data_IF_721052158600
#
_entry.id   IF_721052158600
#
_cell.length_a   1.000
_cell.length_b   1.000
_cell.length_c   1.000
_cell.angle_alpha   90.00
_cell.angle_beta   90.00
_cell.angle_gamma   90.00
#
_symmetry.space_group_name_H-M   'P 1'
#
loop_
_entity.id
_entity.type
_entity.pdbx_description
1 polymer ?
#
# COMPACT_ATOMS: atom_id res chain seq x y z
N UNK A 1 -51.96 -69.97 69.05
CA UNK A 1 -51.18 -68.79 69.21
C UNK A 1 -49.72 -68.58 68.41
N UNK A 2 -49.22 -69.83 68.25
CA UNK A 2 -47.52 -69.86 68.07
C UNK A 2 -47.67 -70.05 66.43
N UNK A 3 -49.03 -70.15 65.06
CA UNK A 3 -49.16 -70.42 64.16
C UNK A 3 -49.61 -68.76 63.79
N UNK A 4 -49.90 -68.20 64.51
CA UNK A 4 -50.46 -66.66 63.97
C UNK A 4 -49.46 -66.19 64.11
N UNK A 5 -48.04 -66.04 65.17
CA UNK A 5 -47.22 -65.20 65.16
C UNK A 5 -46.37 -65.70 63.87
N UNK A 6 -46.10 -66.89 63.57
CA UNK A 6 -45.25 -67.43 62.42
C UNK A 6 -45.72 -66.92 61.40
N UNK A 7 -47.46 -66.66 60.75
CA UNK A 7 -47.25 -66.02 59.30
C UNK A 7 -47.15 -64.91 59.22
N UNK A 8 -47.42 -63.67 60.78
CA UNK A 8 -47.27 -62.45 60.23
C UNK A 8 -45.56 -61.99 59.86
N UNK A 9 -44.75 -62.85 60.91
CA UNK A 9 -43.30 -62.87 60.58
C UNK A 9 -42.92 -62.94 58.95
N UNK A 10 -43.51 -63.72 58.57
CA UNK A 10 -43.90 -64.45 57.05
C UNK A 10 -43.83 -63.56 56.23
N UNK A 11 -45.23 -63.11 56.40
CA UNK A 11 -45.45 -61.86 55.81
C UNK A 11 -45.01 -60.77 55.52
N UNK A 12 -44.61 -59.81 56.83
CA UNK A 12 -44.01 -59.23 56.88
C UNK A 12 -42.13 -59.44 56.21
N UNK A 13 -41.48 -60.35 56.45
CA UNK A 13 -40.38 -60.88 55.59
C UNK A 13 -40.29 -60.82 54.16
N UNK A 14 -41.83 -61.24 53.39
CA UNK A 14 -41.82 -60.86 52.06
C UNK A 14 -42.05 -59.69 52.16
N UNK A 15 -42.83 -58.74 52.55
CA UNK A 15 -42.87 -57.56 52.01
C UNK A 15 -41.10 -56.68 52.27
N UNK A 16 -40.78 -56.81 53.33
CA UNK A 16 -39.50 -56.37 53.43
C UNK A 16 -38.58 -57.09 51.92
N UNK A 17 -38.02 -58.11 52.15
CA UNK A 17 -37.74 -58.77 50.61
C UNK A 17 -38.14 -58.23 49.23
N UNK A 18 -39.49 -58.11 49.30
CA UNK A 18 -40.00 -57.18 48.15
C UNK A 18 -38.98 -55.74 47.84
N UNK A 19 -39.62 -54.80 49.23
CA UNK A 19 -38.97 -53.19 49.31
C UNK A 19 -37.36 -53.58 48.66
N UNK A 20 -37.08 -54.92 49.16
CA UNK A 20 -35.42 -54.38 49.07
C UNK A 20 -35.16 -54.79 47.66
N UNK A 21 -35.95 -55.29 46.94
CA UNK A 21 -36.02 -55.81 45.67
C UNK A 21 -35.89 -54.14 45.00
N UNK A 22 -36.74 -53.92 45.00
CA UNK A 22 -37.41 -52.62 44.46
C UNK A 22 -36.31 -51.31 44.64
N UNK A 23 -35.97 -51.40 45.81
CA UNK A 23 -34.73 -50.51 45.91
C UNK A 23 -33.64 -50.61 45.57
N UNK A 24 -33.10 -51.92 44.97
CA UNK A 24 -32.23 -52.51 44.81
C UNK A 24 -32.61 -52.12 42.89
N UNK A 25 -33.68 -52.46 42.47
CA UNK A 25 -33.60 -51.80 40.94
C UNK A 25 -33.84 -51.04 40.58
N UNK A 26 -34.20 -49.64 41.55
CA UNK A 26 -34.06 -48.10 41.32
C UNK A 26 -32.82 -48.04 41.13
N UNK A 27 -31.86 -48.40 42.14
CA UNK A 27 -30.78 -48.15 42.23
C UNK A 27 -29.24 -48.53 41.54
N UNK A 28 -30.04 -49.52 40.84
CA UNK A 28 -29.73 -49.80 39.15
C UNK A 28 -29.94 -49.18 38.60
N UNK A 29 -30.85 -48.74 38.40
CA UNK A 29 -31.61 -47.49 36.94
C UNK A 29 -30.51 -46.43 37.29
N UNK A 30 -30.53 -45.89 38.34
CA UNK A 30 -29.70 -44.87 38.72
C UNK A 30 -28.53 -44.80 38.28
N UNK A 31 -28.03 -45.88 38.84
CA UNK A 31 -26.50 -45.79 38.45
C UNK A 31 -26.24 -45.93 37.32
N UNK A 32 -26.90 -46.82 36.39
CA UNK A 32 -27.10 -46.98 34.85
C UNK A 32 -26.96 -45.49 34.24
N UNK A 33 -28.00 -45.06 34.42
CA UNK A 33 -28.23 -43.61 34.45
C UNK A 33 -27.41 -42.70 34.58
N UNK A 34 -26.28 -42.69 35.58
CA UNK A 34 -25.24 -41.66 36.34
C UNK A 34 -24.06 -42.23 35.34
N UNK A 35 -23.85 -43.11 34.86
CA UNK A 35 -22.90 -43.65 33.90
C UNK A 35 -23.19 -43.15 32.50
N UNK A 36 -24.32 -43.48 32.30
CA UNK A 36 -24.58 -42.64 30.86
C UNK A 36 -24.10 -41.66 30.70
N UNK A 37 -24.87 -41.06 31.72
CA UNK A 37 -24.40 -38.88 31.73
C UNK A 37 -23.25 -38.98 31.64
N UNK A 38 -22.19 -39.84 32.53
CA UNK A 38 -21.00 -39.24 32.88
C UNK A 38 -20.01 -40.11 31.35
N UNK A 39 -20.25 -41.06 30.91
CA UNK A 39 -19.81 -40.87 29.38
C UNK A 39 -20.26 -39.58 28.49
N UNK A 40 -21.40 -39.53 28.81
CA UNK A 40 -21.88 -38.31 27.65
C UNK A 40 -20.86 -37.01 27.89
N UNK A 41 -20.55 -36.66 29.21
CA UNK A 41 -19.89 -35.28 29.73
C UNK A 41 -18.63 -35.83 29.19
N UNK A 42 -17.84 -36.60 29.42
CA UNK A 42 -16.52 -37.38 28.95
C UNK A 42 -16.57 -36.92 26.83
N UNK A 43 -17.11 -37.47 26.26
CA UNK A 43 -17.45 -37.83 25.22
C UNK A 43 -17.31 -35.81 24.58
N UNK A 44 -18.49 -34.96 25.59
CA UNK A 44 -18.63 -33.52 25.30
C UNK A 44 -17.32 -33.02 25.68
N UNK A 45 -16.69 -33.49 26.68
CA UNK A 45 -15.22 -32.48 27.18
C UNK A 45 -13.78 -33.05 25.90
N UNK A 46 -14.44 -33.93 25.40
CA UNK A 46 -13.35 -34.66 24.36
C UNK A 46 -13.39 -33.42 23.46
N UNK A 47 -14.63 -33.39 22.53
CA UNK A 47 -14.81 -32.80 21.29
C UNK A 47 -14.48 -31.36 21.95
N UNK A 48 -14.96 -31.20 22.93
CA UNK A 48 -14.63 -29.85 23.22
C UNK A 48 -13.39 -28.94 23.07
N UNK A 49 -12.32 -30.33 24.16
CA UNK A 49 -10.75 -29.96 24.01
C UNK A 49 -10.48 -30.10 22.71
N UNK A 50 -10.70 -30.92 21.60
CA UNK A 50 -10.21 -31.19 20.02
C UNK A 50 -10.72 -29.38 19.19
N UNK A 51 -11.83 -29.34 19.85
CA UNK A 51 -12.27 -27.94 19.16
C UNK A 51 -11.39 -26.82 19.57
N UNK A 52 -11.22 -26.65 20.78
CA UNK A 52 -10.08 -25.76 21.36
C UNK A 52 -8.76 -25.77 20.79
N UNK A 53 -8.53 -27.38 20.39
CA UNK A 53 -6.98 -26.92 19.95
C UNK A 53 -7.15 -26.43 18.40
N UNK A 54 -8.27 -27.00 17.86
CA UNK A 54 -8.39 -26.56 16.61
C UNK A 54 -8.43 -25.33 16.24
N UNK A 55 -8.91 -24.30 17.12
CA UNK A 55 -9.36 -23.00 17.43
C UNK A 55 -7.81 -22.51 17.48
N UNK A 56 -7.21 -22.69 18.48
CA UNK A 56 -5.38 -22.17 18.58
C UNK A 56 -4.57 -21.91 17.57
N UNK A 57 -4.43 -23.50 16.73
CA UNK A 57 -3.90 -24.26 15.28
C UNK A 57 -4.43 -22.82 14.55
N UNK A 58 -5.52 -22.15 14.68
CA UNK A 58 -6.18 -21.77 13.44
C UNK A 58 -5.64 -20.15 13.89
N UNK A 59 -5.24 -19.59 15.04
CA UNK A 59 -5.07 -18.38 15.76
C UNK A 59 -3.37 -18.44 15.50
N UNK A 60 -2.88 -19.45 15.51
CA UNK A 60 -1.41 -19.72 15.65
C UNK A 60 -1.05 -19.10 13.71
N UNK A 61 -1.96 -19.44 13.07
CA UNK A 61 -1.70 -19.71 11.43
C UNK A 61 -1.75 -18.11 11.04
N UNK A 62 -3.17 -17.48 11.92
CA UNK A 62 -3.72 -16.61 11.51
C UNK A 62 -2.53 -15.11 12.25
N UNK A 63 -1.90 -15.32 13.01
CA UNK A 63 -0.70 -14.58 13.84
C UNK A 63 0.44 -14.79 13.24
N UNK A 64 0.38 -15.93 12.33
CA UNK A 64 1.78 -15.71 11.68
C UNK A 64 1.84 -15.42 10.47
N UNK A 65 0.57 -15.39 9.65
CA UNK A 65 -0.04 -14.58 8.60
C UNK A 65 0.35 -13.30 8.24
N UNK A 66 -0.68 -12.88 9.68
CA UNK A 66 -0.37 -11.22 9.46
C UNK A 66 0.91 -10.78 9.87
N UNK A 67 1.92 -11.73 10.38
CA UNK A 67 3.33 -11.03 10.70
C UNK A 67 3.60 -10.99 9.37
N UNK A 68 3.72 -12.03 8.79
CA UNK A 68 4.22 -11.95 6.96
C UNK A 68 3.70 -10.76 6.45
N UNK A 69 2.69 -10.61 6.07
CA UNK A 69 2.11 -10.07 5.86
C UNK A 69 2.27 -8.31 5.93
N UNK A 70 2.14 -8.17 7.48
CA UNK A 70 2.99 -6.32 8.00
C UNK A 70 4.46 -6.43 7.42
N UNK A 71 5.14 -7.64 7.49
CA UNK A 71 6.58 -7.54 7.37
C UNK A 71 6.39 -7.53 5.58
N UNK A 72 6.11 -7.95 5.05
CA UNK A 72 5.61 -7.49 3.21
C UNK A 72 5.22 -6.13 2.77
N UNK A 73 4.44 -5.64 3.95
CA UNK A 73 4.43 -4.34 3.65
C UNK A 73 5.30 -3.22 4.18
N UNK A 74 6.00 -3.31 4.98
CA UNK A 74 7.18 -2.13 5.99
C UNK A 74 8.49 -2.26 4.43
N UNK A 75 8.13 -3.32 3.95
CA UNK A 75 9.63 -3.95 2.59
C UNK A 75 8.99 -3.09 1.10
N UNK A 76 7.81 -3.29 1.01
CA UNK A 76 7.12 -2.51 0.09
C UNK A 76 6.92 -0.93 0.13
N UNK A 77 6.96 -0.40 1.34
CA UNK A 77 6.96 1.23 1.74
C UNK A 77 8.15 1.55 1.99
N UNK A 78 9.44 0.81 2.51
CA UNK A 78 10.66 0.92 2.13
C UNK A 78 11.28 1.16 0.72
N UNK A 79 10.62 0.11 -0.15
CA UNK A 79 10.86 0.32 -1.14
C UNK A 79 10.33 1.77 -2.10
N UNK A 80 8.88 1.76 -2.05
CA UNK A 80 8.18 3.07 -2.05
C UNK A 80 9.48 4.43 -1.82
N UNK A 81 9.70 4.56 -0.59
CA UNK A 81 10.78 5.89 0.11
C UNK A 81 11.76 5.91 -0.74
N UNK A 82 12.86 4.36 -1.69
CA UNK A 82 13.81 4.96 -2.18
C UNK A 82 13.28 5.32 -3.93
N UNK A 83 12.44 4.35 -4.42
CA UNK A 83 12.23 4.89 -5.82
C UNK A 83 11.45 6.11 -5.71
N UNK A 84 11.05 7.07 -4.82
CA UNK A 84 10.72 8.14 -4.86
C UNK A 84 12.06 9.18 -4.98
N UNK A 85 12.91 8.53 -3.22
CA UNK A 85 14.53 9.15 -3.58
C UNK A 85 15.46 9.03 -4.81
N UNK A 86 15.54 8.47 -5.40
CA UNK A 86 16.31 7.92 -7.16
C UNK A 86 15.23 8.84 -7.85
N UNK A 87 14.03 8.64 -8.00
CA UNK A 87 13.18 9.48 -8.95
C UNK A 87 13.44 11.04 -8.46
N UNK A 88 13.77 11.82 -7.34
CA UNK A 88 13.92 13.29 -7.07
C UNK A 88 15.67 13.09 -7.49
N UNK A 89 16.49 12.61 -7.08
CA UNK A 89 17.85 12.22 -7.07
C UNK A 89 18.37 12.48 -8.92
N UNK A 90 17.60 11.90 -10.04
CA UNK A 90 17.26 11.78 -11.16
C UNK A 90 17.04 12.82 -11.82
N UNK A 91 15.76 13.58 -11.28
CA UNK A 91 15.27 14.79 -11.99
C UNK A 91 16.03 15.85 -11.29
N UNK A 92 16.99 16.12 -9.89
CA UNK A 92 17.79 16.82 -9.70
C UNK A 92 19.09 17.00 -10.89
N UNK A 93 19.69 15.51 -11.02
CA UNK A 93 20.77 15.13 -12.15
C UNK A 93 20.24 16.18 -13.52
N UNK A 94 18.94 15.55 -14.39
CA UNK A 94 18.65 16.16 -15.73
C UNK A 94 18.72 17.55 -15.35
N UNK A 95 18.36 18.29 -14.48
CA UNK A 95 17.85 19.88 -14.28
C UNK A 95 19.77 20.29 -14.38
N UNK A 96 20.42 19.36 -13.37
CA UNK A 96 21.55 19.83 -13.28
C UNK A 96 21.96 19.67 -14.92
N UNK A 97 22.36 18.60 -15.49
CA UNK A 97 23.03 18.56 -17.29
C UNK A 97 22.19 19.55 -18.09
N UNK A 98 20.67 19.74 -17.97
CA UNK A 98 20.23 20.55 -18.60
C UNK A 98 20.77 22.12 -18.66
N UNK A 99 21.26 22.70 -17.41
CA UNK A 99 21.24 23.79 -17.14
C UNK A 99 22.82 23.81 -17.57
N UNK A 100 24.03 22.56 -17.31
CA UNK A 100 25.14 22.63 -17.99
C UNK A 100 25.25 22.71 -19.77
N UNK A 101 24.22 21.96 -20.47
CA UNK A 101 24.25 21.95 -21.50
C UNK A 101 24.03 23.60 -22.12
N UNK A 102 25.39 24.07 -23.44
CA UNK A 102 25.42 24.76 -23.54
C UNK A 102 24.78 25.39 -24.38
N UNK A 103 24.23 26.67 -24.95
CA UNK A 103 23.26 26.85 -26.13
C UNK A 103 23.22 26.38 -27.36
N UNK A 104 22.01 25.75 -27.73
CA UNK A 104 22.18 25.11 -29.16
C UNK A 104 22.06 26.38 -30.34
N UNK A 105 21.82 27.80 -29.57
CA UNK A 105 21.64 28.47 -30.28
C UNK A 105 22.15 30.11 -29.72
N UNK A 106 23.02 30.82 -30.49
CA UNK A 106 23.31 32.43 -30.33
C UNK A 106 22.23 33.38 -31.10
N UNK A 107 22.49 34.41 -30.31
CA UNK A 107 21.28 35.93 -30.78
C UNK A 107 21.96 36.49 -30.94
N UNK A 108 22.15 36.92 -32.99
CA UNK A 108 22.43 37.41 -33.41
C UNK A 108 21.60 39.02 -33.74
N UNK A 109 22.55 40.05 -33.38
CA UNK A 109 21.87 41.50 -33.58
C UNK A 109 22.33 41.75 -34.87
N UNK A 110 21.59 42.54 -35.91
CA UNK A 110 20.87 42.97 -37.20
C UNK A 110 20.72 44.44 -37.17
N UNK A 111 21.68 45.48 -37.74
CA UNK A 111 21.30 46.95 -38.66
C UNK A 111 21.06 46.96 -39.73
N UNK A 112 19.83 47.28 -39.96
CA UNK A 112 19.61 47.56 -41.66
C UNK A 112 20.13 46.15 -42.49
N UNK A 113 19.84 45.20 -41.38
CA UNK A 113 20.38 43.58 -42.50
C UNK A 113 21.73 43.09 -42.32
N UNK A 114 22.58 44.29 -41.65
CA UNK A 114 23.93 44.03 -41.64
C UNK A 114 24.12 43.50 -40.30
N UNK A 115 25.30 42.34 -40.17
CA UNK A 115 25.38 41.77 -38.89
C UNK A 115 25.99 43.03 -37.39
N UNK A 116 25.54 43.16 -36.43
CA UNK A 116 26.41 44.24 -35.63
C UNK A 116 26.76 43.14 -34.25
N UNK A 117 26.16 42.31 -33.81
CA UNK A 117 26.94 41.70 -32.74
C UNK A 117 26.17 40.26 -32.46
N UNK A 118 27.02 39.62 -31.85
CA UNK A 118 26.36 38.22 -31.24
C UNK A 118 26.23 37.66 -30.19
N UNK A 119 25.28 37.63 -29.22
CA UNK A 119 24.82 37.37 -28.10
C UNK A 119 24.67 36.07 -27.39
N UNK A 120 24.62 35.43 -26.31
CA UNK A 120 24.32 34.08 -25.96
C UNK A 120 22.83 34.33 -25.24
N UNK A 121 21.90 35.43 -25.46
CA UNK A 121 20.82 35.33 -24.93
C UNK A 121 19.94 36.10 -25.65
N UNK A 122 18.62 35.94 -26.03
CA UNK A 122 18.22 37.41 -26.41
C UNK A 122 17.91 38.67 -25.79
N UNK A 123 17.62 38.67 -24.54
CA UNK A 123 17.77 39.82 -23.70
C UNK A 123 19.00 40.68 -24.08
N UNK A 124 20.22 39.67 -23.82
CA UNK A 124 21.03 40.17 -24.41
C UNK A 124 21.25 41.05 -25.47
N UNK A 125 21.22 40.55 -26.65
CA UNK A 125 21.18 41.21 -27.94
C UNK A 125 20.36 42.24 -27.75
N UNK A 126 18.77 42.12 -27.21
CA UNK A 126 17.56 43.14 -27.18
C UNK A 126 18.03 44.71 -26.16
N UNK A 127 19.31 44.02 -24.99
CA UNK A 127 19.79 44.98 -24.32
C UNK A 127 20.82 46.11 -25.19
N UNK A 128 21.92 45.35 -26.03
CA UNK A 128 22.57 46.45 -26.89
C UNK A 128 21.83 46.93 -27.93
N UNK A 129 20.68 46.13 -28.72
CA UNK A 129 20.06 47.20 -29.05
C UNK A 129 19.37 48.35 -28.92
N UNK A 130 18.97 48.46 -27.55
CA UNK A 130 18.68 49.85 -26.95
C UNK A 130 19.62 50.36 -26.52
N UNK A 131 20.87 50.11 -26.30
CA UNK A 131 22.05 50.74 -26.14
C UNK A 131 22.24 51.72 -27.10
N UNK A 132 22.66 50.85 -28.12
CA UNK A 132 22.61 51.71 -29.90
C UNK A 132 21.58 52.28 -29.73
N UNK A 133 20.53 53.06 -29.20
CA UNK A 133 19.46 53.67 -29.71
C UNK A 133 18.44 53.06 -30.37
N UNK A 134 18.12 51.91 -30.42
CA UNK A 134 17.10 51.21 -31.37
C UNK A 134 15.57 51.79 -30.21
N UNK A 135 14.50 51.57 -30.66
CA UNK A 135 13.43 51.86 -30.49
C UNK A 135 12.50 50.74 -30.16
N UNK A 136 11.77 50.43 -28.67
CA UNK A 136 11.32 49.27 -28.18
C UNK A 136 10.53 48.68 -29.18
N UNK A 137 9.84 49.65 -29.71
CA UNK A 137 8.70 49.26 -30.62
C UNK A 137 9.20 48.95 -32.04
N UNK A 138 10.47 49.68 -32.47
CA UNK A 138 11.05 49.65 -33.88
C UNK A 138 12.06 48.64 -34.43
N UNK A 139 12.12 47.10 -33.28
CA UNK A 139 12.63 45.99 -33.95
C UNK A 139 11.95 44.79 -33.85
N UNK A 140 12.28 44.08 -34.70
CA UNK A 140 11.58 42.39 -34.50
C UNK A 140 12.32 41.08 -33.58
N UNK A 141 11.78 41.15 -33.05
CA UNK A 141 12.26 39.74 -32.85
C UNK A 141 11.46 38.54 -33.13
N UNK A 142 12.54 37.37 -33.35
CA UNK A 142 11.87 35.89 -33.92
C UNK A 142 11.51 35.57 -33.09
N UNK A 143 10.07 35.38 -33.18
CA UNK A 143 8.86 34.29 -32.42
C UNK A 143 9.08 33.21 -33.18
N UNK A 144 9.26 31.63 -32.92
CA UNK A 144 9.25 30.83 -33.26
C UNK A 144 7.76 30.52 -34.37
N UNK A 145 7.83 29.93 -35.59
CA UNK A 145 6.77 30.06 -36.24
C UNK A 145 5.96 31.45 -37.64
N UNK A 146 6.50 32.24 -37.10
CA UNK A 146 6.55 33.45 -37.75
C UNK A 146 7.38 33.90 -39.01
N UNK A 147 6.89 34.18 -39.59
CA UNK A 147 7.50 34.62 -41.29
C UNK A 147 8.01 36.09 -40.70
N UNK A 148 9.56 36.26 -40.68
CA UNK A 148 9.66 37.40 -40.72
C UNK A 148 10.20 38.54 -41.64
N UNK A 149 9.65 39.67 -41.86
CA UNK A 149 9.83 40.96 -42.75
C UNK A 149 11.25 40.95 -42.96
N UNK A 150 11.66 41.09 -44.63
CA UNK A 150 13.03 41.72 -45.00
C UNK A 150 13.85 41.99 -44.31
N UNK A 151 14.74 41.65 -43.71
CA UNK A 151 15.96 42.29 -42.79
C UNK A 151 16.34 43.86 -43.33
N UNK A 152 16.05 44.04 -44.55
CA UNK A 152 16.36 45.34 -45.03
C UNK A 152 15.34 46.15 -44.38
N UNK A 153 14.09 45.88 -44.21
CA UNK A 153 12.36 46.90 -44.00
C UNK A 153 12.92 47.16 -42.32
N UNK A 154 14.02 46.01 -41.77
CA UNK A 154 13.67 46.53 -40.40
C UNK A 154 15.29 47.10 -39.60
N UNK A 155 15.16 48.35 -39.15
CA UNK A 155 16.36 48.95 -38.88
C UNK A 155 16.88 47.96 -37.95
N UNK A 156 16.12 47.12 -36.99
CA UNK A 156 17.11 46.82 -36.04
C UNK A 156 16.49 45.11 -35.90
N UNK A 157 17.08 43.84 -35.90
CA UNK A 157 16.70 42.80 -36.32
C UNK A 157 17.35 41.50 -34.74
N UNK A 158 16.89 40.54 -34.10
CA UNK A 158 16.94 39.93 -33.65
C UNK A 158 16.92 38.84 -33.71
N UNK A 159 17.91 37.71 -34.42
CA UNK A 159 17.61 36.53 -34.95
C UNK A 159 18.49 35.35 -34.62
N UNK A 160 18.15 34.49 -33.60
CA UNK A 160 18.19 33.15 -33.47
C UNK A 160 18.89 32.44 -34.75
N UNK A 161 20.40 32.16 -34.29
CA UNK A 161 21.03 31.20 -34.95
C UNK A 161 21.80 29.92 -34.57
N UNK A 162 21.81 28.53 -35.07
CA UNK A 162 22.05 27.32 -34.09
C UNK A 162 23.66 27.87 -34.69
N UNK A 163 24.20 27.28 -33.43
CA UNK A 163 25.53 26.44 -33.17
C UNK A 163 25.71 25.34 -33.40
N UNK A 164 25.31 25.22 -35.04
CA UNK A 164 26.26 24.07 -35.41
C UNK A 164 24.97 23.63 -36.66
N UNK A 165 25.73 24.02 -37.64
CA UNK A 165 26.01 23.56 -38.98
C UNK A 165 26.12 22.30 -39.61
N UNK A 166 25.27 21.31 -39.52
CA UNK A 166 24.92 19.94 -40.10
C UNK A 166 24.26 19.02 -39.52
N UNK A 167 23.72 18.87 -40.56
CA UNK A 167 22.88 17.69 -40.37
C UNK A 167 23.37 16.32 -40.20
#
# INVERSE_FOLDING_TARGET
>A
MFRFVRTTTLAALHDDLERARQALETARQDRDQARAEAAAATDSAIRAETAVEHQQHRLDRAHTERGRAEGELDALRAQVLLDTEDRAALRALLRATRKQQPADRVWVLFHHGHLHSIHATNEAAEAAAEAEGASPAGWTSHRPGAALPPAAEVAWRVQPLPLGGAG
#
